data_IF_379922541375
#
_entry.id   IF_379922541375
#
_cell.length_a   1.000
_cell.length_b   1.000
_cell.length_c   1.000
_cell.angle_alpha   90.00
_cell.angle_beta   90.00
_cell.angle_gamma   90.00
#
_symmetry.space_group_name_H-M   'P 1'
#
loop_
_entity.id
_entity.type
_entity.pdbx_description
1 polymer ?
#
# COMPACT_ATOMS: atom_id res chain seq x y z
N UNK A 1 10.15 -5.84 20.10
CA UNK A 1 9.78 -4.12 20.36
C UNK A 1 8.59 -3.66 21.07
N UNK A 2 7.76 -3.24 22.00
CA UNK A 2 7.06 -2.78 22.02
C UNK A 2 6.88 -1.56 22.38
N UNK A 3 6.55 -0.58 21.23
CA UNK A 3 6.59 0.69 20.98
C UNK A 3 5.55 1.21 22.15
N UNK A 4 5.85 2.19 23.21
CA UNK A 4 4.66 2.25 23.85
C UNK A 4 4.29 4.07 23.71
N UNK A 5 4.31 4.03 22.91
CA UNK A 5 3.53 5.33 21.43
C UNK A 5 3.03 6.17 22.46
N UNK A 6 3.07 7.15 22.91
CA UNK A 6 2.78 8.54 23.94
C UNK A 6 0.97 8.50 22.81
N UNK A 7 0.11 8.07 22.99
CA UNK A 7 -1.17 8.38 22.70
C UNK A 7 -2.02 9.88 22.78
N UNK A 8 -1.92 10.28 21.86
CA UNK A 8 -2.72 11.90 22.13
C UNK A 8 -4.11 11.38 21.59
N UNK A 9 -4.87 12.47 22.61
CA UNK A 9 -6.07 12.89 21.89
C UNK A 9 -6.43 13.87 20.84
N UNK A 10 -7.44 13.72 19.97
CA UNK A 10 -7.74 14.57 19.07
C UNK A 10 -9.10 14.84 18.79
N UNK A 11 -9.51 15.71 18.99
CA UNK A 11 -10.82 15.82 18.32
C UNK A 11 -11.28 16.43 17.20
N UNK A 12 -12.03 15.91 16.36
CA UNK A 12 -12.01 16.01 14.91
C UNK A 12 -13.87 16.43 14.34
N UNK A 13 -14.04 16.81 13.04
CA UNK A 13 -15.65 17.00 12.48
C UNK A 13 -15.52 16.12 11.87
N UNK A 14 -16.32 14.97 11.89
CA UNK A 14 -16.42 13.82 10.30
C UNK A 14 -17.87 14.33 9.75
N UNK A 15 -18.12 14.28 8.32
CA UNK A 15 -19.51 13.94 7.51
C UNK A 15 -20.15 12.56 8.43
N UNK A 16 -21.23 12.50 8.46
CA UNK A 16 -21.91 11.54 8.97
C UNK A 16 -21.35 10.47 8.53
N UNK A 17 -21.91 10.34 7.29
CA UNK A 17 -21.86 8.94 6.29
C UNK A 17 -20.46 8.35 6.20
N UNK A 18 -19.04 9.34 6.68
CA UNK A 18 -17.72 9.08 6.99
C UNK A 18 -17.76 8.33 7.73
N UNK A 19 -18.70 8.91 9.19
CA UNK A 19 -19.09 8.41 10.31
C UNK A 19 -19.08 7.34 10.10
N UNK A 20 -20.26 7.06 9.41
CA UNK A 20 -21.30 5.71 9.58
C UNK A 20 -20.11 5.02 8.95
N UNK A 21 -19.41 4.50 7.87
CA UNK A 21 -18.23 3.35 7.46
C UNK A 21 -17.61 2.97 8.22
N UNK A 22 -17.30 4.17 9.06
CA UNK A 22 -15.74 4.03 9.84
C UNK A 22 -16.39 3.26 11.22
N UNK A 23 -17.64 3.23 11.38
CA UNK A 23 -18.27 2.29 12.87
C UNK A 23 -18.13 1.15 11.74
N UNK A 24 -18.99 0.87 10.70
CA UNK A 24 -19.39 -0.75 10.17
C UNK A 24 -18.06 -0.95 9.65
N UNK A 25 -16.83 -0.67 9.10
CA UNK A 25 -15.41 -1.09 8.89
C UNK A 25 -14.35 -1.92 10.63
N UNK A 26 -14.61 -0.76 11.04
CA UNK A 26 -14.36 -1.15 12.52
C UNK A 26 -15.33 -2.28 13.75
N UNK A 27 -16.21 -2.67 13.10
CA UNK A 27 -16.98 -3.82 13.54
C UNK A 27 -16.38 -4.77 12.29
N UNK A 28 -16.95 -4.76 11.30
CA UNK A 28 -15.64 -5.46 10.35
C UNK A 28 -14.57 -6.35 10.67
N UNK A 29 -13.86 -5.77 11.63
CA UNK A 29 -12.43 -5.56 11.70
C UNK A 29 -12.12 -5.85 13.26
N UNK A 30 -13.58 -6.30 13.69
CA UNK A 30 -13.06 -6.11 15.39
C UNK A 30 -11.97 -5.39 15.62
N UNK A 31 -12.21 -4.23 15.54
CA UNK A 31 -11.27 -2.62 15.80
C UNK A 31 -11.91 -1.87 16.37
N UNK A 32 -11.37 -0.97 17.22
CA UNK A 32 -11.43 0.27 17.93
C UNK A 32 -11.39 1.44 16.24
N UNK A 33 -12.63 2.37 16.29
CA UNK A 33 -12.40 3.64 15.64
C UNK A 33 -11.32 4.13 15.47
N UNK A 34 -10.86 4.67 17.34
CA UNK A 34 -9.11 4.67 17.03
C UNK A 34 -8.13 4.52 16.36
N UNK A 35 -8.03 2.68 16.79
CA UNK A 35 -6.89 1.84 15.63
C UNK A 35 -7.44 2.66 14.11
N UNK A 36 -8.90 2.59 13.64
CA UNK A 36 -8.94 2.45 12.40
C UNK A 36 -8.70 3.45 12.06
N UNK A 37 -8.88 4.76 12.34
CA UNK A 37 -8.18 5.94 11.72
C UNK A 37 -6.83 6.31 12.26
N UNK A 38 -6.41 5.73 13.04
CA UNK A 38 -4.92 5.53 13.27
C UNK A 38 -4.17 5.04 12.01
N UNK A 39 -4.49 3.75 11.74
CA UNK A 39 -4.32 3.16 10.69
C UNK A 39 -4.12 3.80 9.21
N UNK A 40 -5.82 4.29 9.00
CA UNK A 40 -5.43 5.18 7.72
C UNK A 40 -5.27 6.22 7.71
N UNK A 41 -4.74 6.88 8.75
CA UNK A 41 -3.50 8.04 9.15
C UNK A 41 -2.37 8.08 8.39
N UNK A 42 -1.71 6.58 9.11
CA UNK A 42 -0.35 6.27 8.64
C UNK A 42 -0.21 5.75 7.51
N UNK A 43 -1.47 4.97 6.40
CA UNK A 43 -1.41 4.52 5.23
C UNK A 43 -1.47 5.99 4.16
N UNK A 44 -2.15 7.22 5.03
CA UNK A 44 -1.87 8.34 4.32
C UNK A 44 -0.63 8.80 3.81
N UNK A 45 0.53 8.94 5.06
CA UNK A 45 1.45 9.02 5.25
C UNK A 45 2.47 8.28 4.43
N UNK A 46 1.93 6.77 4.58
CA UNK A 46 3.00 5.51 4.09
C UNK A 46 2.88 5.58 2.83
N UNK A 47 1.49 6.10 2.24
CA UNK A 47 1.23 5.77 0.52
C UNK A 47 2.02 6.58 -0.53
N UNK A 48 2.79 6.11 -1.30
CA UNK A 48 3.87 7.54 -2.18
C UNK A 48 3.15 7.60 -2.99
N UNK A 49 2.80 9.23 -2.99
CA UNK A 49 2.46 10.10 -3.95
C UNK A 49 2.79 9.00 -5.11
N UNK A 50 1.86 8.21 -5.88
CA UNK A 50 1.88 7.86 -6.85
C UNK A 50 1.91 8.44 -8.20
N UNK A 51 3.08 9.50 -8.95
CA UNK A 51 3.00 10.06 -9.70
C UNK A 51 2.34 9.22 -10.94
N UNK A 52 1.21 8.97 -11.06
CA UNK A 52 0.51 7.97 -12.54
C UNK A 52 1.46 8.41 -13.80
N UNK A 53 1.91 10.09 -13.84
CA UNK A 53 2.99 10.23 -15.29
C UNK A 53 4.19 9.74 -14.87
N UNK A 54 5.42 9.40 -13.58
CA UNK A 54 6.27 8.71 -13.84
C UNK A 54 5.66 7.57 -14.05
N UNK A 55 5.13 6.84 -13.54
CA UNK A 55 4.63 5.52 -13.91
C UNK A 55 4.36 5.06 -15.00
N UNK A 56 3.60 5.97 -15.48
CA UNK A 56 3.39 5.64 -16.99
C UNK A 56 4.51 5.67 -18.48
N UNK A 57 5.34 6.84 -17.46
CA UNK A 57 7.05 6.59 -17.80
C UNK A 57 7.89 5.67 -18.16
N UNK A 58 7.76 5.60 -16.58
CA UNK A 58 8.38 3.72 -16.22
C UNK A 58 7.89 2.73 -17.44
N UNK A 59 7.21 2.64 -17.44
CA UNK A 59 6.44 1.70 -18.19
C UNK A 59 6.78 1.71 -19.40
N UNK A 60 6.23 3.01 -20.34
CA UNK A 60 6.45 3.26 -21.59
C UNK A 60 8.44 3.39 -21.59
N UNK A 61 9.15 3.43 -20.94
CA UNK A 61 10.35 2.83 -20.83
C UNK A 61 11.07 1.59 -21.28
N UNK A 62 10.20 1.12 -20.23
CA UNK A 62 10.83 -0.55 -19.71
C UNK A 62 9.81 -1.39 -21.18
N UNK A 63 8.95 -0.64 -21.45
CA UNK A 63 8.42 -1.68 -22.74
C UNK A 63 8.99 -1.29 -24.51
N UNK A 64 9.45 0.06 -24.40
CA UNK A 64 10.22 0.65 -25.37
C UNK A 64 11.41 0.17 -26.11
N UNK A 65 12.11 -0.49 -25.01
CA UNK A 65 13.29 -1.42 -25.01
C UNK A 65 13.37 -2.44 -25.45
N UNK A 66 13.98 -3.33 -26.64
CA UNK A 66 13.79 -4.34 -26.93
C UNK A 66 14.54 -5.53 -25.92
N UNK A 67 13.95 -6.06 -25.22
CA UNK A 67 15.05 -7.12 -24.28
C UNK A 67 16.13 -7.71 -24.95
N UNK A 68 17.28 -7.60 -24.64
CA UNK A 68 17.94 -8.60 -25.41
C UNK A 68 18.53 -9.73 -24.77
N UNK A 69 17.44 -10.50 -24.37
CA UNK A 69 17.67 -11.53 -23.56
C UNK A 69 17.32 -13.55 -24.65
N UNK A 70 18.25 -13.84 -24.28
CA UNK A 70 17.70 -15.18 -25.38
C UNK A 70 16.84 -15.67 -24.64
N UNK A 71 16.57 -16.86 -25.21
CA UNK A 71 15.59 -17.47 -24.67
C UNK A 71 16.36 -18.44 -23.42
N UNK A 72 17.50 -19.19 -23.13
CA UNK A 72 17.84 -19.57 -22.77
C UNK A 72 18.49 -19.18 -21.22
N UNK A 73 18.32 -17.64 -21.57
CA UNK A 73 18.53 -17.02 -20.23
C UNK A 73 17.18 -16.03 -19.72
N UNK A 74 16.29 -16.02 -20.26
CA UNK A 74 14.63 -15.94 -19.98
C UNK A 74 14.69 -17.62 -19.07
N UNK A 75 14.48 -18.69 -19.82
CA UNK A 75 14.41 -20.17 -18.66
C UNK A 75 14.89 -20.01 -17.35
N UNK A 76 16.17 -19.39 -17.77
CA UNK A 76 17.32 -19.63 -16.13
C UNK A 76 16.54 -18.76 -15.37
N UNK A 77 16.28 -17.33 -15.63
CA UNK A 77 15.59 -16.42 -14.93
C UNK A 77 14.27 -16.95 -13.93
N UNK A 78 13.27 -17.64 -14.47
CA UNK A 78 12.25 -17.92 -14.72
C UNK A 78 12.50 -19.14 -13.62
N UNK A 79 13.42 -20.47 -13.95
CA UNK A 79 13.90 -21.17 -13.06
C UNK A 79 13.94 -20.72 -11.60
N UNK A 80 14.97 -20.01 -11.64
CA UNK A 80 15.41 -19.12 -10.22
C UNK A 80 14.22 -19.18 -9.27
N UNK A 81 13.08 -18.29 -10.07
CA UNK A 81 12.08 -17.56 -9.12
C UNK A 81 11.32 -19.04 -8.42
N UNK A 82 11.82 -20.71 -8.95
CA UNK A 82 10.82 -21.73 -8.53
C UNK A 82 11.23 -21.97 -7.49
N UNK A 83 12.90 -21.82 -7.01
CA UNK A 83 13.88 -22.21 -5.80
C UNK A 83 13.83 -21.67 -4.59
N UNK A 84 13.24 -20.11 -4.46
CA UNK A 84 13.23 -19.43 -3.19
C UNK A 84 11.87 -19.82 -2.79
N UNK A 85 10.83 -20.28 -2.90
CA UNK A 85 9.62 -21.45 -2.15
C UNK A 85 9.78 -21.59 -0.69
#
# INVERSE_FOLDING_TARGET
>A
MKSSGKKLKVGTVLDEQIYQQLKERAVKEGRTISAVVSAALLAYYTTPVIDFKARREAVRRFCSTPFKLTREELEEIMELDFYDQ
#
